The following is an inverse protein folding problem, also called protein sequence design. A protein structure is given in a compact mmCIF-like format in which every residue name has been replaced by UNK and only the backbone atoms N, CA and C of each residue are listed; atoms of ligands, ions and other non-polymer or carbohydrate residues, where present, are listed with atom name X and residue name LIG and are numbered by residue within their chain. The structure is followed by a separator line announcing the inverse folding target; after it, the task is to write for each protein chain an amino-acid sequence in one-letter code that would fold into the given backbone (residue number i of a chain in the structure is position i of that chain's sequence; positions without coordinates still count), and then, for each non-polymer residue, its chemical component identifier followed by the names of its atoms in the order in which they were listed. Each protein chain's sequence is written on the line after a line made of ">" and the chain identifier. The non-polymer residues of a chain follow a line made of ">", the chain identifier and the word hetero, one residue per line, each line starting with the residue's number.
data_IF_881509742262
#
_entry.id   IF_881509742262
#
_cell.length_a   1.000
_cell.length_b   1.000
_cell.length_c   1.000
_cell.angle_alpha   90.00
_cell.angle_beta   90.00
_cell.angle_gamma   90.00
#
_symmetry.space_group_name_H-M   'P 1'
#
loop_
_entity.id
_entity.type
_entity.pdbx_description
1 polymer ?
#
# COMPACT_ATOMS: atom_id res chain seq x y z
N UNK A 1 -17.09 -10.55 -29.05
CA UNK A 1 -17.47 -9.40 -28.43
C UNK A 1 -18.20 -9.22 -27.16
N UNK A 2 -17.05 -9.39 -26.02
CA UNK A 2 -17.46 -9.61 -24.64
C UNK A 2 -17.41 -8.36 -24.14
N UNK A 3 -18.87 -8.11 -24.00
CA UNK A 3 -19.41 -7.17 -22.87
C UNK A 3 -18.73 -7.42 -21.75
N UNK A 4 -17.48 -6.65 -21.24
CA UNK A 4 -17.08 -6.68 -20.45
C UNK A 4 -17.55 -5.32 -19.40
N UNK A 5 -18.63 -5.31 -18.55
CA UNK A 5 -18.45 -4.19 -18.24
C UNK A 5 -17.21 -3.32 -17.60
N UNK A 6 -17.04 -2.21 -17.60
CA UNK A 6 -15.64 -1.61 -16.86
C UNK A 6 -15.75 -2.09 -15.13
N UNK A 7 -14.31 -2.28 -14.77
CA UNK A 7 -14.74 -2.36 -13.36
C UNK A 7 -15.59 -1.28 -12.47
N UNK A 8 -15.33 0.06 -13.32
CA UNK A 8 -16.05 1.02 -11.86
C UNK A 8 -17.51 0.95 -12.21
N UNK A 9 -17.87 0.41 -13.23
CA UNK A 9 -19.73 -0.15 -13.50
C UNK A 9 -20.27 -1.37 -12.76
N UNK A 10 -19.08 -2.10 -12.45
CA UNK A 10 -19.50 -3.60 -11.68
C UNK A 10 -20.01 -3.30 -10.50
N UNK A 11 -21.06 -4.19 -9.73
CA UNK A 11 -21.59 -4.68 -8.74
C UNK A 11 -20.54 -4.97 -7.33
N UNK A 12 -20.23 -3.88 -6.63
CA UNK A 12 -19.40 -4.78 -5.68
C UNK A 12 -20.16 -6.76 -4.92
N UNK A 13 -19.80 -7.75 -5.19
CA UNK A 13 -19.77 -8.55 -4.79
C UNK A 13 -19.20 -9.42 -3.78
N UNK A 14 -19.97 -9.21 -1.97
CA UNK A 14 -19.17 -9.48 -1.02
C UNK A 14 -19.43 -10.82 -0.90
N UNK A 15 -18.27 -11.65 -0.40
CA UNK A 15 -17.90 -13.41 -0.51
C UNK A 15 -18.82 -13.64 0.95
N UNK A 16 -19.58 -14.78 0.86
CA UNK A 16 -19.45 -14.83 2.70
C UNK A 16 -18.98 -15.08 3.48
N UNK A 17 -19.50 -14.85 4.78
CA UNK A 17 -18.80 -14.51 5.73
C UNK A 17 -17.80 -13.22 5.58
N UNK A 18 -17.70 -12.13 5.04
CA UNK A 18 -17.13 -11.31 4.63
C UNK A 18 -18.46 -10.36 5.67
N UNK A 19 -18.58 -9.84 7.19
CA UNK A 19 -19.49 -9.01 7.53
C UNK A 19 -19.41 -7.69 7.24
N UNK A 20 -20.28 -6.32 6.90
CA UNK A 20 -20.14 -4.95 6.84
C UNK A 20 -19.51 -4.54 8.33
N UNK A 21 -18.50 -3.52 8.14
CA UNK A 21 -17.84 -2.94 8.67
C UNK A 21 -18.76 -2.60 9.98
N UNK A 22 -20.04 -1.86 9.69
CA UNK A 22 -21.13 -1.46 10.45
C UNK A 22 -21.88 -2.48 11.13
N UNK A 23 -21.59 -3.86 11.30
CA UNK A 23 -22.47 -5.10 11.94
C UNK A 23 -21.91 -5.07 13.26
N UNK A 24 -22.87 -5.29 14.10
CA UNK A 24 -22.93 -5.81 15.81
C UNK A 24 -21.79 -6.48 15.88
N UNK A 25 -21.39 -7.40 15.16
CA UNK A 25 -20.52 -8.31 15.60
C UNK A 25 -19.13 -7.99 15.32
N UNK A 26 -18.90 -6.76 14.27
CA UNK A 26 -17.46 -6.48 13.85
C UNK A 26 -17.74 -5.45 14.95
N UNK A 27 -18.02 -5.05 15.87
CA UNK A 27 -18.09 -4.09 17.18
C UNK A 27 -16.81 -4.55 17.90
N UNK A 28 -16.97 -5.93 17.96
CA UNK A 28 -15.86 -6.84 19.46
C UNK A 28 -14.65 -6.71 19.10
N UNK A 29 -14.28 -7.07 17.66
CA UNK A 29 -13.00 -6.93 16.62
C UNK A 29 -12.45 -5.51 16.37
N UNK A 30 -12.95 -4.79 16.70
CA UNK A 30 -12.89 -2.87 16.66
C UNK A 30 -12.77 -2.29 17.91
N UNK A 31 -13.12 -2.85 18.61
CA UNK A 31 -13.14 -2.30 20.28
C UNK A 31 -11.12 -2.25 20.73
N UNK A 32 -10.07 -3.34 20.13
CA UNK A 32 -8.79 -3.30 20.43
C UNK A 32 -7.95 -2.39 19.99
N UNK A 33 -8.54 -1.73 18.27
CA UNK A 33 -7.87 -1.07 17.49
C UNK A 33 -7.37 -0.11 17.73
N UNK A 34 -6.00 -0.06 18.19
CA UNK A 34 -5.27 1.66 18.61
C UNK A 34 -5.00 1.85 17.40
N UNK A 35 -4.33 1.62 16.14
CA UNK A 35 -3.57 1.50 14.90
C UNK A 35 -4.64 1.39 13.81
N UNK A 36 -4.84 2.22 12.89
CA UNK A 36 -5.14 2.22 11.30
C UNK A 36 -4.25 2.10 10.61
N UNK A 37 -3.58 0.96 9.84
CA UNK A 37 -2.56 0.98 8.36
C UNK A 37 -4.01 1.17 7.66
N UNK A 38 -3.39 2.28 6.51
CA UNK A 38 -4.41 2.45 5.34
C UNK A 38 -3.98 2.56 4.22
N UNK A 39 -4.65 1.93 3.30
CA UNK A 39 -4.10 2.08 1.93
C UNK A 39 -4.48 3.96 1.52
N UNK A 40 -4.12 4.58 0.54
CA UNK A 40 -4.16 5.69 0.47
C UNK A 40 -5.14 5.84 -1.13
N UNK A 41 -5.18 5.48 -2.26
CA UNK A 41 -5.31 5.25 -3.62
C UNK A 41 -6.04 4.93 -3.47
N UNK A 42 -7.91 5.20 -3.88
CA UNK A 42 -9.18 4.33 -3.78
C UNK A 42 -9.35 3.86 -2.51
N UNK A 43 -8.73 4.59 -1.26
CA UNK A 43 -8.89 4.31 0.10
C UNK A 43 -9.58 5.11 1.11
N UNK A 44 -8.16 5.63 1.30
CA UNK A 44 -8.05 7.01 2.59
C UNK A 44 -8.68 8.61 1.44
N UNK A 45 -8.39 8.56 -0.10
CA UNK A 45 -8.22 9.56 -1.20
C UNK A 45 -9.48 9.22 -2.17
N UNK A 46 -10.26 10.33 -2.37
CA UNK A 46 -10.98 10.27 -3.42
C UNK A 46 -10.11 9.99 -4.87
N UNK A 47 -11.17 10.06 -6.05
CA UNK A 47 -10.00 9.28 -6.74
C UNK A 47 -9.19 10.91 -7.74
N UNK A 48 -8.21 11.10 -8.06
CA UNK A 48 -7.12 12.00 -8.27
C UNK A 48 -6.38 12.38 -7.10
N UNK A 49 -6.46 11.23 -6.07
CA UNK A 49 -5.73 11.75 -4.86
C UNK A 49 -6.25 12.86 -3.77
N UNK A 50 -7.45 13.02 -3.69
CA UNK A 50 -8.14 14.09 -3.21
C UNK A 50 -8.41 13.66 -1.55
N UNK A 51 -8.16 14.55 -0.45
CA UNK A 51 -8.62 14.33 0.51
C UNK A 51 -10.11 15.26 0.80
N UNK A 52 -10.06 16.18 0.33
CA UNK A 52 -10.90 16.95 0.67
C UNK A 52 -12.11 16.85 -0.24
N UNK A 53 -12.89 15.38 -0.60
CA UNK A 53 -13.36 14.99 -1.75
C UNK A 53 -14.41 14.32 -1.50
N UNK A 54 -15.42 13.10 -1.49
CA UNK A 54 -16.28 12.02 -2.03
C UNK A 54 -16.01 11.32 -2.79
N UNK A 55 -16.55 10.18 -2.57
CA UNK A 55 -16.28 8.83 -3.68
C UNK A 55 -16.32 9.34 -5.05
N UNK A 56 -17.23 10.46 -5.31
CA UNK A 56 -17.84 10.90 -6.46
C UNK A 56 -17.29 11.91 -6.89
N UNK A 57 -15.99 12.49 -6.10
CA UNK A 57 -15.58 13.80 -6.47
C UNK A 57 -15.55 15.15 -5.90
N UNK A 58 -16.88 15.72 -5.12
CA UNK A 58 -17.41 16.27 -5.18
C UNK A 58 -16.51 16.69 -3.71
N UNK A 59 -16.57 18.44 -3.62
CA UNK A 59 -15.84 18.69 -2.33
C UNK A 59 -16.92 18.24 -0.79
N UNK A 60 -15.93 17.78 0.02
CA UNK A 60 -16.41 17.34 1.40
C UNK A 60 -15.23 16.96 2.24
N UNK A 61 -15.61 17.72 3.59
CA UNK A 61 -14.47 17.60 4.93
C UNK A 61 -15.05 16.59 5.58
N UNK A 62 -15.76 15.93 5.00
CA UNK A 62 -15.93 14.03 5.74
C UNK A 62 -14.61 13.40 6.36
N UNK A 63 -13.63 12.83 5.17
CA UNK A 63 -13.12 11.90 5.53
C UNK A 63 -11.67 12.85 6.25
N UNK A 64 -11.48 14.27 6.73
CA UNK A 64 -10.70 15.18 7.66
C UNK A 64 -11.49 15.41 8.57
N UNK A 65 -12.80 15.18 8.93
CA UNK A 65 -13.46 15.29 10.49
C UNK A 65 -13.19 13.45 11.05
N UNK A 66 -13.29 13.02 10.16
CA UNK A 66 -12.81 11.48 10.67
C UNK A 66 -11.73 10.84 10.80
N UNK A 67 -10.26 11.43 10.80
CA UNK A 67 -9.34 11.43 10.90
C UNK A 67 -9.10 12.63 12.05
N UNK A 68 -9.54 13.51 12.62
CA UNK A 68 -9.50 14.27 13.24
C UNK A 68 -10.38 13.74 14.60
N UNK A 69 -11.00 13.07 14.37
CA UNK A 69 -12.08 12.07 15.19
C UNK A 69 -11.32 11.17 15.85
N UNK A 70 -10.39 10.01 14.99
CA UNK A 70 -9.83 8.92 15.09
C UNK A 70 -8.84 9.43 16.33
N UNK A 71 -7.75 10.84 15.81
CA UNK A 71 -6.54 10.67 16.58
C UNK A 71 -7.18 11.71 17.67
N UNK A 72 -8.42 12.17 17.71
CA UNK A 72 -9.09 12.84 19.09
C UNK A 72 -9.37 11.58 20.29
N UNK A 73 -9.67 10.38 19.20
CA UNK A 73 -9.89 9.05 20.33
C UNK A 73 -8.36 8.15 20.81
N UNK A 74 -7.28 8.82 20.21
CA UNK A 74 -5.90 8.49 20.97
C UNK A 74 -6.49 7.19 19.93
N UNK A 75 -6.67 7.04 18.55
CA UNK A 75 -5.68 6.53 17.36
C UNK A 75 -5.12 6.50 16.62
N UNK A 76 -3.81 5.87 16.06
CA UNK A 76 -3.09 6.26 15.52
C UNK A 76 -3.53 5.96 13.74
N UNK A 77 -3.17 6.36 12.91
CA UNK A 77 -3.96 6.67 11.38
C UNK A 77 -2.13 6.66 10.91
N UNK A 78 -2.18 5.64 10.13
CA UNK A 78 -0.29 5.29 9.08
C UNK A 78 -1.08 4.69 7.92
N UNK A 79 -1.03 6.28 7.42
CA UNK A 79 -0.66 5.36 5.56
C UNK A 79 0.24 4.76 5.04
N UNK A 80 0.03 3.43 4.51
CA UNK A 80 0.95 2.50 3.26
C UNK A 80 0.65 2.17 1.68
N UNK A 81 1.62 3.13 1.08
CA UNK A 81 1.00 3.49 0.15
C UNK A 81 2.63 2.96 -1.21
N UNK A 82 2.32 2.73 -1.77
CA UNK A 82 3.04 3.09 -3.46
C UNK A 82 4.02 4.19 -3.44
N UNK A 83 3.41 5.76 -2.57
CA UNK A 83 3.79 6.74 -3.01
C UNK A 83 5.16 6.86 -2.45
N UNK A 84 6.18 7.91 -2.96
CA UNK A 84 7.83 8.29 -2.35
C UNK A 84 7.49 8.92 -1.19
N UNK A 85 8.71 9.36 -0.62
CA UNK A 85 8.97 9.35 0.40
C UNK A 85 8.86 11.01 0.23
N UNK A 86 8.66 11.89 -0.75
CA UNK A 86 8.64 13.72 -0.61
C UNK A 86 6.79 13.71 -0.36
N UNK A 87 6.25 12.82 -0.94
CA UNK A 87 4.73 12.58 -0.57
C UNK A 87 4.38 12.52 0.57
N UNK A 88 5.22 12.22 1.33
CA UNK A 88 5.09 11.24 2.69
C UNK A 88 4.93 12.25 3.76
N UNK A 89 6.62 12.83 3.02
CA UNK A 89 7.09 13.76 4.46
C UNK A 89 5.50 14.95 4.23
N UNK A 90 5.51 15.78 2.94
CA UNK A 90 3.41 16.11 3.10
C UNK A 90 2.71 15.63 3.51
N UNK A 91 2.34 14.70 3.24
CA UNK A 91 1.05 13.94 4.39
C UNK A 91 1.16 13.87 5.73
N UNK A 92 2.43 14.09 5.84
CA UNK A 92 3.07 14.07 7.78
C UNK A 92 2.93 15.22 8.15
N UNK A 93 2.56 15.96 7.35
CA UNK A 93 2.93 17.86 8.03
C UNK A 93 1.40 18.00 7.92
N UNK A 94 0.82 17.68 6.55
CA UNK A 94 -0.69 18.26 6.22
C UNK A 94 -2.04 18.11 7.20
N UNK A 95 -1.67 16.76 7.32
CA UNK A 95 -2.93 15.65 7.99
C UNK A 95 -2.20 15.42 9.38
N UNK A 96 -1.14 16.02 9.24
CA UNK A 96 -0.92 16.17 11.11
C UNK A 96 -0.51 14.08 11.78
N UNK A 97 0.17 13.62 10.89
CA UNK A 97 0.23 12.20 11.08
C UNK A 97 1.74 12.24 11.51
N UNK A 98 1.92 11.08 12.42
CA UNK A 98 3.27 10.54 13.27
C UNK A 98 3.84 9.77 12.42
N UNK A 99 3.40 8.93 11.66
CA UNK A 99 3.99 7.48 10.77
C UNK A 99 3.58 8.20 9.34
N UNK A 100 3.99 6.83 8.25
CA UNK A 100 4.06 6.97 6.93
C UNK A 100 4.43 5.84 6.57
N UNK A 101 4.29 4.90 5.76
CA UNK A 101 5.10 3.72 5.26
C UNK A 101 4.84 4.05 3.75
N UNK A 102 6.21 3.97 2.79
CA UNK A 102 5.62 4.41 1.48
C UNK A 102 6.49 3.50 0.30
N UNK A 103 6.79 3.71 -0.76
CA UNK A 103 6.73 2.79 -1.51
C UNK A 103 7.06 1.15 -1.74
N UNK A 104 5.46 0.80 -1.42
CA UNK A 104 5.17 -0.22 -1.07
C UNK A 104 5.46 -1.59 0.22
N UNK A 105 5.79 -0.50 0.82
CA UNK A 105 6.84 -0.95 2.41
C UNK A 105 8.11 -0.63 2.22
N UNK A 106 8.59 -0.76 1.54
CA UNK A 106 10.12 -0.23 1.43
C UNK A 106 10.55 1.10 2.50
N UNK A 107 9.69 2.17 2.60
CA UNK A 107 10.05 3.07 3.35
C UNK A 107 9.26 3.54 4.61
N UNK A 108 9.78 3.93 6.18
CA UNK A 108 9.14 4.12 7.14
C UNK A 108 9.62 5.66 7.35
N UNK A 109 8.76 6.66 7.07
CA UNK A 109 8.87 7.91 8.15
C UNK A 109 7.78 7.96 9.26
N UNK A 110 8.97 8.46 10.28
CA UNK A 110 8.07 8.73 11.91
C UNK A 110 8.59 10.12 11.98
N UNK A 111 7.20 11.11 12.73
CA UNK A 111 7.99 12.41 13.36
C UNK A 111 7.81 11.79 14.60
N UNK A 112 9.13 12.11 15.45
CA UNK A 112 9.35 11.86 16.95
C UNK A 112 9.33 12.89 17.43
N UNK A 113 9.73 12.81 18.91
CA UNK A 113 9.12 13.74 19.89
C UNK A 113 10.03 14.74 19.63
N UNK A 114 9.67 16.73 19.32
CA UNK A 114 10.27 17.78 19.13
C UNK A 114 10.37 17.55 17.71
N UNK A 115 9.73 16.79 16.17
CA UNK A 115 9.13 16.90 15.30
C UNK A 115 10.13 16.82 14.29
N UNK A 116 10.96 16.27 14.72
CA UNK A 116 12.43 15.60 13.55
C UNK A 116 11.41 13.92 12.84
N UNK A 117 12.23 14.33 11.68
CA UNK A 117 11.40 13.04 11.10
C UNK A 117 12.30 11.93 11.05
N UNK A 118 12.09 10.36 11.75
CA UNK A 118 13.33 9.75 11.58
C UNK A 118 12.78 8.81 10.28
N UNK A 119 14.18 8.20 9.29
CA UNK A 119 13.90 7.41 7.68
C UNK A 119 14.01 6.33 8.71
N UNK A 120 13.89 5.07 7.91
CA UNK A 120 13.93 3.84 8.11
C UNK A 120 13.52 2.70 6.91
N UNK A 121 14.61 2.41 6.29
CA UNK A 121 14.52 1.53 4.92
C UNK A 121 13.92 0.05 5.63
N UNK A 122 12.66 -0.54 4.62
CA UNK A 122 12.77 -2.01 4.80
C UNK A 122 13.05 -2.73 4.01
N UNK A 123 14.36 -3.04 3.50
CA UNK A 123 15.51 -4.18 2.72
C UNK A 123 15.26 -5.56 2.76
N UNK A 124 13.66 -5.88 2.78
CA UNK A 124 13.68 -7.30 3.02
C UNK A 124 14.53 -8.34 3.12
N UNK A 125 15.11 -9.16 2.33
CA UNK A 125 15.90 -10.15 2.42
C UNK A 125 17.36 -9.61 2.45
N UNK A 126 17.75 -8.51 1.85
CA UNK A 126 18.66 -7.82 1.92
C UNK A 126 19.14 -7.30 3.43
N UNK A 127 18.60 -7.48 4.15
CA UNK A 127 18.56 -7.09 5.70
C UNK A 127 19.46 -8.38 6.54
N UNK A 128 19.69 -9.40 5.98
CA UNK A 128 20.40 -10.30 5.93
C UNK A 128 21.50 -10.69 5.80
N UNK A 129 21.97 -9.63 4.19
CA UNK A 129 23.06 -10.11 3.47
C UNK A 129 24.16 -8.98 3.58
N UNK A 130 25.08 -9.63 3.34
CA UNK A 130 26.33 -8.31 3.04
C UNK A 130 26.37 -8.05 1.86
N UNK A 131 25.88 -6.80 1.53
CA UNK A 131 25.75 -5.92 0.12
C UNK A 131 27.47 -5.42 -0.48
N UNK A 132 28.16 -5.12 0.16
CA UNK A 132 29.41 -5.26 0.00
C UNK A 132 30.81 -6.00 0.43
N UNK A 133 31.73 -6.00 0.20
CA UNK A 133 33.16 -6.48 1.20
C UNK A 133 33.13 -5.85 2.19
N UNK A 134 33.21 -6.04 3.94
CA UNK A 134 33.80 -5.03 4.87
C UNK A 134 32.20 -4.49 5.83
N UNK A 135 30.98 -4.79 5.35
CA UNK A 135 29.65 -4.11 5.73
C UNK A 135 29.48 -4.89 6.66
N UNK A 136 28.37 -4.65 7.35
CA UNK A 136 27.74 -5.50 8.70
C UNK A 136 26.38 -6.12 7.49
N UNK A 137 25.38 -7.45 7.84
CA UNK A 137 24.82 -7.93 7.23
C UNK A 137 23.72 -6.49 7.47
N UNK A 138 22.73 -6.40 6.35
CA UNK A 138 21.74 -5.10 5.98
C UNK A 138 22.40 -3.90 5.54
N UNK A 139 23.63 -3.54 5.64
CA UNK A 139 24.21 -2.17 5.59
C UNK A 139 24.41 -1.99 4.59
N UNK A 140 23.94 -0.72 4.00
CA UNK A 140 24.52 -0.30 2.80
C UNK A 140 25.96 0.69 2.64
N UNK A 141 26.00 0.66 1.95
CA UNK A 141 27.32 1.43 1.36
C UNK A 141 27.18 3.37 1.51
N UNK A 142 28.14 3.50 2.55
CA UNK A 142 28.31 4.84 2.54
C UNK A 142 27.65 5.96 1.85
N UNK A 143 26.66 6.88 2.32
CA UNK A 143 25.95 7.55 1.13
C UNK A 143 24.83 7.24 0.61
N UNK A 144 24.74 5.95 0.64
CA UNK A 144 23.75 5.21 -0.82
C UNK A 144 22.37 5.29 -0.26
N UNK A 145 21.16 5.06 -0.94
CA UNK A 145 19.74 4.84 -0.28
C UNK A 145 19.82 3.10 -1.32
N UNK A 146 18.63 2.21 -0.80
CA UNK A 146 18.57 1.36 -1.93
C UNK A 146 18.18 1.54 -3.41
N UNK A 147 17.59 2.36 -3.32
CA UNK A 147 16.93 2.97 -4.66
C UNK A 147 18.62 3.67 -5.63
N UNK A 148 19.30 4.24 -5.13
CA UNK A 148 20.42 4.42 -5.64
C UNK A 148 22.04 3.19 -5.78
N UNK A 149 21.61 2.25 -5.08
CA UNK A 149 22.42 0.77 -4.51
C UNK A 149 21.64 0.14 -6.00
N UNK A 150 20.45 0.02 -6.47
CA UNK A 150 20.02 -0.94 -7.13
C UNK A 150 20.52 -0.28 -8.82
N UNK A 151 20.38 0.87 -8.75
CA UNK A 151 20.49 1.85 -9.90
C UNK A 151 22.38 1.56 -10.46
N UNK A 152 23.11 1.15 -9.41
CA UNK A 152 24.50 0.83 -9.69
C UNK A 152 24.69 -0.28 -10.79
N UNK A 153 23.77 -1.52 -9.86
CA UNK A 153 24.04 -2.69 -10.50
C UNK A 153 23.28 -2.55 -12.14
N UNK A 154 22.97 -1.58 -12.94
CA UNK A 154 22.55 -1.70 -14.27
C UNK A 154 21.40 -2.33 -14.25
N UNK A 155 20.47 -2.56 -13.49
CA UNK A 155 19.06 -3.68 -13.36
C UNK A 155 18.34 -3.31 -14.36
N UNK A 156 18.20 -1.55 -13.83
CA UNK A 156 16.88 -0.36 -14.78
C UNK A 156 16.64 -0.48 -16.11
N UNK A 157 18.60 -0.06 -16.44
CA UNK A 157 18.83 -0.40 -17.97
C UNK A 157 18.58 -1.65 -18.87
N UNK A 158 19.33 -3.02 -18.42
CA UNK A 158 18.73 -4.07 -18.80
C UNK A 158 16.90 -4.44 -18.57
N UNK A 159 16.14 -3.71 -17.76
CA UNK A 159 14.84 -4.01 -17.99
C UNK A 159 14.37 -3.43 -19.04
N UNK A 160 15.19 -2.10 -19.39
CA UNK A 160 14.75 -0.79 -20.54
C UNK A 160 14.75 -1.47 -21.72
N UNK A 161 16.15 -2.36 -21.98
CA UNK A 161 16.05 -2.84 -23.04
C UNK A 161 15.37 -4.23 -23.20
N UNK A 162 15.43 -5.19 -22.45
CA UNK A 162 14.18 -6.69 -22.41
C UNK A 162 12.93 -6.08 -22.73
N UNK A 163 12.36 -4.78 -21.76
CA UNK A 163 10.76 -4.27 -22.19
C UNK A 163 10.94 -2.89 -22.74
N UNK A 164 11.12 -2.45 -24.26
CA UNK A 164 11.24 -1.36 -24.75
C UNK A 164 10.13 -0.17 -24.70
N UNK A 165 9.00 -1.52 -24.56
CA UNK A 165 7.60 -0.58 -24.35
C UNK A 165 7.38 -0.08 -23.03
N UNK A 166 8.21 -0.42 -22.18
CA UNK A 166 8.10 -0.18 -20.67
C UNK A 166 8.39 1.84 -20.82
N UNK A 167 7.61 2.71 -19.80
CA UNK A 167 7.66 3.84 -19.72
C UNK A 167 8.31 4.06 -18.65
N UNK A 168 9.69 5.27 -18.53
CA UNK A 168 10.08 5.36 -17.07
C UNK A 168 8.76 6.67 -16.37
N UNK A 169 8.82 6.07 -15.23
CA UNK A 169 6.97 6.84 -14.13
C UNK A 169 7.68 8.01 -13.56
N UNK A 170 8.39 7.73 -13.17
CA UNK A 170 8.71 9.02 -12.24
C UNK A 170 10.64 9.65 -12.67
N UNK A 171 10.50 10.81 -13.21
CA UNK A 171 11.95 11.21 -12.82
C UNK A 171 12.78 11.58 -11.80
N UNK A 172 11.97 11.97 -10.68
CA UNK A 172 12.39 12.31 -9.49
C UNK A 172 13.04 10.76 -8.57
N UNK A 173 14.16 11.00 -7.70
CA UNK A 173 14.97 9.89 -7.36
C UNK A 173 13.77 9.93 -5.78
N UNK A 174 13.77 8.25 -5.81
CA UNK A 174 13.00 7.50 -4.72
C UNK A 174 13.91 7.04 -3.03
N UNK A 175 13.33 6.97 -2.29
CA UNK A 175 14.73 5.94 -1.55
C UNK A 175 14.41 4.27 -1.59
N UNK A 176 13.86 4.02 -2.08
CA UNK A 176 14.10 2.63 -1.86
C UNK A 176 13.38 2.18 -3.32
N UNK A 177 12.02 2.29 -3.88
CA UNK A 177 11.94 1.69 -4.98
C UNK A 177 11.96 2.23 -6.24
N UNK A 178 12.57 1.70 -7.71
CA UNK A 178 12.21 2.28 -8.66
C UNK A 178 11.09 2.26 -9.19
N UNK A 179 10.37 2.84 -9.64
CA UNK A 179 9.05 2.67 -10.11
C UNK A 179 8.93 2.96 -11.59
N UNK A 180 8.10 2.22 -12.34
CA UNK A 180 7.79 1.83 -14.02
C UNK A 180 6.47 2.04 -14.01
N UNK A 181 5.94 2.76 -15.48
CA UNK A 181 4.51 2.17 -16.10
C UNK A 181 4.93 1.35 -17.28
N UNK A 182 4.09 0.63 -17.57
CA UNK A 182 4.22 -0.19 -18.76
C UNK A 182 3.49 -1.37 -18.63
N UNK A 183 3.16 -2.70 -19.47
CA UNK A 183 2.58 -3.69 -19.34
C UNK A 183 3.28 -4.62 -19.84
N UNK A 184 3.85 -5.46 -18.88
CA UNK A 184 4.89 -6.29 -19.15
C UNK A 184 4.63 -7.42 -18.23
N UNK A 185 5.34 -8.37 -18.46
CA UNK A 185 5.59 -9.46 -18.23
C UNK A 185 6.27 -10.05 -16.81
N UNK A 186 5.59 -9.85 -15.84
CA UNK A 186 6.39 -10.04 -14.75
C UNK A 186 7.25 -11.07 -14.55
N UNK A 187 6.43 -12.10 -14.51
CA UNK A 187 7.28 -13.13 -14.05
C UNK A 187 7.91 -13.49 -15.21
N UNK A 188 8.37 -13.25 -16.50
CA UNK A 188 9.12 -12.89 -17.22
C UNK A 188 10.40 -12.22 -17.02
N UNK A 189 10.51 -11.28 -16.57
CA UNK A 189 11.07 -10.33 -15.89
C UNK A 189 12.19 -10.92 -14.94
N UNK A 190 11.23 -11.48 -13.80
CA UNK A 190 11.82 -12.00 -12.65
C UNK A 190 12.88 -13.14 -12.92
N UNK A 191 12.36 -14.13 -13.98
CA UNK A 191 12.88 -15.38 -14.56
C UNK A 191 14.05 -14.72 -15.13
N UNK A 192 14.00 -13.85 -16.16
CA UNK A 192 15.02 -13.79 -16.91
C UNK A 192 16.06 -12.46 -16.73
N UNK A 193 16.02 -11.75 -15.89
CA UNK A 193 16.82 -11.06 -15.69
C UNK A 193 16.76 -10.55 -14.02
N UNK A 194 15.88 -10.85 -13.34
CA UNK A 194 16.33 -10.48 -12.05
C UNK A 194 16.77 -12.01 -11.10
N UNK A 195 16.89 -12.87 -11.52
CA UNK A 195 17.24 -14.19 -11.52
C UNK A 195 18.71 -14.02 -11.53
N UNK A 196 18.85 -13.46 -12.07
CA UNK A 196 20.97 -13.15 -12.55
C UNK A 196 21.41 -11.93 -11.68
N UNK A 197 20.63 -11.48 -10.63
CA UNK A 197 21.15 -9.92 -9.98
C UNK A 197 22.04 -11.02 -8.83
N UNK A 198 23.12 -10.35 -8.38
CA UNK A 198 23.72 -10.53 -7.68
C UNK A 198 23.17 -10.45 -5.88
N UNK A 199 22.20 -9.61 -5.77
CA UNK A 199 21.18 -9.07 -4.71
C UNK A 199 19.95 -9.51 -4.90
N UNK A 200 18.91 -10.19 -4.64
CA UNK A 200 17.76 -10.71 -4.55
C UNK A 200 16.42 -9.77 -5.03
N UNK A 201 16.24 -9.27 -6.23
CA UNK A 201 14.95 -8.05 -6.39
C UNK A 201 13.92 -8.53 -6.50
N UNK A 202 12.98 -8.29 -6.29
CA UNK A 202 11.09 -8.39 -7.07
C UNK A 202 11.01 -7.21 -7.69
N UNK A 203 10.07 -7.76 -8.95
CA UNK A 203 9.36 -6.52 -9.61
C UNK A 203 8.00 -6.81 -9.22
N UNK A 204 7.38 -5.85 -8.71
CA UNK A 204 6.18 -5.72 -8.09
C UNK A 204 5.02 -5.17 -8.92
N UNK A 205 3.98 -5.56 -9.29
CA UNK A 205 2.84 -4.63 -9.95
C UNK A 205 1.85 -4.62 -9.07
N UNK A 206 1.50 -3.40 -9.01
CA UNK A 206 0.87 -2.55 -8.06
C UNK A 206 -0.28 -1.56 -8.63
N UNK A 207 -0.69 -2.41 -9.43
CA UNK A 207 -2.20 -2.53 -10.16
C UNK A 207 -1.86 -1.35 -11.31
N UNK A 208 -3.19 -1.37 -11.80
CA UNK A 208 -3.54 -0.35 -12.84
C UNK A 208 -3.72 1.28 -13.25
N UNK A 209 -3.01 1.86 -13.63
CA UNK A 209 -3.34 3.44 -13.59
C UNK A 209 -4.16 3.77 -14.39
N UNK A 210 -5.08 4.32 -13.61
CA UNK A 210 -6.17 4.99 -14.18
C UNK A 210 -5.66 6.62 -14.37
N UNK A 211 -5.72 6.78 -16.11
CA UNK A 211 -5.50 8.36 -16.67
C UNK A 211 -3.87 8.29 -16.49
N UNK A 212 -3.11 7.54 -17.67
CA UNK A 212 -1.98 7.28 -17.75
C UNK A 212 -1.39 8.50 -18.80
N UNK A 213 -0.49 9.20 -18.30
CA UNK A 213 -0.18 10.11 -19.79
C UNK A 213 0.30 9.24 -21.23
N UNK A 214 -0.58 10.16 -22.24
CA UNK A 214 -0.98 9.40 -23.54
C UNK A 214 0.31 9.42 -24.37
N UNK A 215 1.08 8.38 -23.80
CA UNK A 215 2.04 8.37 -24.41
C UNK A 215 2.70 6.64 -24.80
N UNK A 216 1.32 5.90 -24.20
CA UNK A 216 1.69 4.21 -24.56
C UNK A 216 0.89 3.95 -26.14
N UNK A 217 1.62 2.88 -26.36
CA UNK A 217 1.06 2.72 -27.85
C UNK A 217 -0.38 1.53 -27.56
N UNK A 218 -0.93 1.74 -27.84
CA UNK A 218 -2.23 1.08 -27.97
C UNK A 218 -3.17 1.20 -26.78
N UNK A 219 -4.52 0.23 -27.15
CA UNK A 219 -5.74 0.32 -25.59
C UNK A 219 -5.04 0.09 -24.62
N UNK A 220 -3.92 -1.14 -23.97
CA UNK A 220 -3.34 -1.91 -23.18
C UNK A 220 -3.61 -1.50 -22.04
N UNK A 221 -4.12 -1.80 -20.48
CA UNK A 221 -3.75 -1.10 -19.36
C UNK A 221 -2.60 -0.78 -19.26
N UNK A 222 -1.85 0.06 -18.20
CA UNK A 222 -0.88 0.33 -17.92
C UNK A 222 -1.09 0.45 -16.22
N UNK A 223 0.33 -0.42 -16.29
CA UNK A 223 0.46 -0.65 -14.86
C UNK A 223 1.56 -0.04 -14.22
N UNK A 224 1.52 0.21 -13.06
CA UNK A 224 2.77 0.71 -11.86
C UNK A 224 3.63 -0.64 -11.72
N UNK A 225 4.57 -0.26 -11.41
CA UNK A 225 5.50 -1.18 -11.31
C UNK A 225 6.50 -0.96 -10.27
N UNK A 226 6.91 -1.45 -9.49
CA UNK A 226 8.01 -1.01 -8.28
C UNK A 226 9.15 -2.18 -8.47
N UNK A 227 10.24 -2.10 -8.81
CA UNK A 227 11.30 -3.00 -8.54
C UNK A 227 11.84 -2.25 -7.29
N UNK A 228 12.29 -3.65 -6.07
CA UNK A 228 12.61 -3.15 -4.99
C UNK A 228 13.49 -4.23 -4.38
N UNK A 229 13.93 -4.79 -3.30
CA UNK A 229 14.49 -5.88 -2.98
C UNK A 229 13.92 -6.47 -2.25
N UNK A 230 13.81 -7.96 -2.75
CA UNK A 230 13.03 -8.88 -2.39
C UNK A 230 12.51 -9.33 -0.89
N UNK A 231 11.26 -9.84 -0.85
CA UNK A 231 10.92 -9.87 0.62
C UNK A 231 10.01 -8.07 0.87
N UNK A 232 10.26 -7.00 0.69
CA UNK A 232 9.95 -5.98 0.93
C UNK A 232 8.33 -5.93 0.29
N UNK A 233 7.61 -5.41 1.27
CA UNK A 233 5.87 -5.35 1.65
C UNK A 233 5.30 -4.73 2.02
N UNK A 234 4.15 -4.39 2.12
CA UNK A 234 3.45 -3.57 2.93
C UNK A 234 2.73 -4.04 4.42
N UNK A 235 2.62 -5.50 3.89
CA UNK A 235 3.15 -6.71 5.05
C UNK A 235 4.29 -6.42 5.83
N UNK A 236 5.36 -6.76 5.57
CA UNK A 236 7.12 -6.46 6.19
C UNK A 236 6.99 -5.31 6.97
N UNK A 237 6.43 -4.32 6.08
CA UNK A 237 6.49 -2.77 7.01
C UNK A 237 5.72 -2.45 8.24
N UNK A 238 4.54 -3.22 8.02
CA UNK A 238 3.65 -2.67 9.17
C UNK A 238 4.07 -4.16 10.27
N UNK A 239 4.48 -5.13 9.92
CA UNK A 239 5.40 -5.99 11.18
C UNK A 239 6.01 -5.24 11.88
N UNK A 240 7.11 -4.65 11.06
CA UNK A 240 8.15 -3.64 11.30
C UNK A 240 7.70 -2.28 12.65
N UNK A 241 6.81 -1.99 11.42
CA UNK A 241 6.41 -0.63 12.44
C UNK A 241 5.61 -1.00 13.77
N UNK A 242 4.89 -2.00 13.82
CA UNK A 242 3.76 -2.75 15.11
C UNK A 242 5.08 -2.93 16.07
N UNK A 243 6.41 -4.25 15.90
CA UNK A 243 7.27 -4.47 16.39
C UNK A 243 7.82 -2.94 17.22
N UNK A 244 8.00 -2.01 16.59
CA UNK A 244 8.79 -0.79 17.18
C UNK A 244 8.08 0.18 18.10
N UNK A 245 6.38 -0.35 18.19
CA UNK A 245 5.49 0.28 18.86
C UNK A 245 5.11 -0.98 20.27
N UNK A 246 5.69 -2.28 19.83
CA UNK A 246 5.42 -3.22 20.92
C UNK A 246 3.46 -3.01 20.89
N UNK A 247 3.02 -3.17 19.33
CA UNK A 247 1.85 -3.37 19.45
C UNK A 247 1.28 -4.88 18.98
N UNK A 248 0.71 -5.64 19.65
CA UNK A 248 0.16 -6.81 19.35
C UNK A 248 -1.09 -6.03 18.09
N UNK A 249 -0.70 -7.57 17.52
CA UNK A 249 -1.55 -7.45 15.19
C UNK A 249 -2.97 -7.36 16.53
N UNK A 250 -3.96 -7.81 17.37
CA UNK A 250 -5.25 -7.08 17.35
C UNK A 250 -5.61 -5.71 17.84
N UNK A 251 -4.20 -5.25 18.23
CA UNK A 251 -4.46 -3.90 18.31
C UNK A 251 -4.12 -3.08 17.27
N UNK A 252 -4.07 -3.80 15.98
CA UNK A 252 -4.23 -3.21 14.53
C UNK A 252 -5.28 -3.17 13.89
N UNK A 253 -6.09 -2.43 13.19
CA UNK A 253 -6.65 -2.62 11.72
C UNK A 253 -5.98 -2.55 10.71
N UNK A 254 -6.25 -3.32 9.38
CA UNK A 254 -5.83 -2.89 7.82
C UNK A 254 -6.84 -2.75 7.17
N UNK A 255 -7.07 -1.39 6.14
CA UNK A 255 -7.96 -1.29 5.23
C UNK A 255 -7.28 -1.03 4.06
N UNK A 256 -7.67 -1.46 2.85
CA UNK A 256 -7.55 -1.12 1.16
C UNK A 256 -8.57 -1.98 0.23
N UNK A 257 -8.32 -1.55 -0.63
CA UNK A 257 -9.25 -1.79 -1.78
C UNK A 257 -8.47 -2.63 -3.27
N UNK A 258 -7.32 -3.25 -2.61
CA UNK A 258 -6.89 -4.09 -3.79
C UNK A 258 -6.34 -5.26 -3.14
N UNK A 259 -6.30 -6.46 -3.99
CA UNK A 259 -5.64 -7.98 -3.62
C UNK A 259 -4.18 -7.55 -2.70
N UNK A 260 -3.24 -6.79 -3.14
CA UNK A 260 -1.99 -6.38 -2.96
C UNK A 260 -2.37 -5.95 -1.06
N UNK A 261 -3.47 -4.93 -0.89
CA UNK A 261 -3.14 -4.70 0.35
C UNK A 261 -4.11 -5.86 1.38
N UNK A 262 -4.57 -6.94 0.90
CA UNK A 262 -5.00 -8.05 1.45
C UNK A 262 -3.91 -8.71 2.01
N UNK A 263 -2.64 -8.58 2.07
CA UNK A 263 -1.34 -8.96 2.86
C UNK A 263 -0.96 -8.39 3.67
N UNK A 264 -1.65 -7.11 4.09
CA UNK A 264 -1.74 -6.13 5.61
C UNK A 264 -2.53 -6.84 6.17
N UNK A 265 -3.38 -8.04 6.07
CA UNK A 265 -4.57 -8.61 7.12
C UNK A 265 -3.77 -9.59 7.80
N UNK A 266 -2.48 -10.19 7.25
CA UNK A 266 -1.53 -11.00 8.10
C UNK A 266 -0.94 -10.62 9.63
N UNK A 267 -0.73 -9.26 9.44
CA UNK A 267 -0.11 -8.13 10.44
C UNK A 267 -1.26 -7.09 10.99
N UNK A 268 -2.56 -7.84 10.93
CA UNK A 268 -3.61 -6.93 11.80
C UNK A 268 -4.43 -7.59 12.30
N UNK A 269 -4.95 -7.44 13.13
CA UNK A 269 -6.41 -8.68 14.13
C UNK A 269 -7.54 -8.26 13.16
N UNK A 270 -7.67 -7.25 12.08
CA UNK A 270 -8.62 -7.23 11.41
C UNK A 270 -8.37 -6.50 9.90
N UNK A 271 -9.00 -6.65 8.96
CA UNK A 271 -8.32 -6.12 7.63
C UNK A 271 -10.33 -5.86 7.57
N UNK A 272 -10.47 -4.31 6.95
CA UNK A 272 -11.37 -3.96 6.14
C UNK A 272 -11.05 -3.72 4.24
N UNK A 273 -12.31 -4.60 3.70
CA UNK A 273 -11.92 -4.48 2.31
C UNK A 273 -12.63 -3.68 1.74
N UNK A 274 -12.22 -2.71 1.22
CA UNK A 274 -13.16 -1.45 0.32
C UNK A 274 -14.25 -1.68 -0.74
N UNK A 275 -15.53 -1.52 -0.17
CA UNK A 275 -16.53 -1.81 -1.43
C UNK A 275 -15.96 -2.00 -2.84
N UNK A 276 -15.34 -0.85 -2.98
CA UNK A 276 -14.45 -0.38 -4.70
C UNK A 276 -13.83 -1.48 -5.05
N UNK A 277 -13.41 -2.20 -4.23
CA UNK A 277 -12.07 -3.50 -4.69
C UNK A 277 -13.28 -4.81 -4.42
N UNK A 278 -14.22 -5.01 -4.17
CA UNK A 278 -14.94 -6.08 -3.79
C UNK A 278 -15.84 -5.88 -6.11
N UNK A 279 -15.44 -5.35 -5.85
CA UNK A 279 -16.00 -4.64 -7.79
C UNK A 279 -14.88 -6.03 -8.26
N UNK A 280 -13.82 -6.21 -8.52
CA UNK A 280 -12.76 -7.20 -8.97
C UNK A 280 -12.99 -8.74 -8.28
N UNK A 281 -12.98 -9.40 -9.23
CA UNK A 281 -13.10 -10.95 -8.96
C UNK A 281 -11.86 -11.32 -8.12
N UNK A 282 -10.77 -10.81 -8.64
CA UNK A 282 -9.17 -11.47 -7.75
C UNK A 282 -9.36 -11.24 -6.63
N UNK A 283 -10.48 -9.83 -6.76
CA UNK A 283 -10.11 -9.53 -4.82
C UNK A 283 -10.63 -10.00 -4.16
N UNK A 284 -12.07 -10.55 -4.65
CA UNK A 284 -13.51 -11.75 -4.21
C UNK A 284 -12.91 -12.75 -3.73
N UNK A 285 -11.88 -13.17 -4.76
CA UNK A 285 -11.29 -14.81 -4.04
C UNK A 285 -10.59 -14.52 -3.43
N UNK A 286 -9.39 -13.90 -3.27
CA UNK A 286 -8.62 -13.40 -2.53
C UNK A 286 -9.21 -13.12 -0.87
N UNK A 287 -10.29 -12.13 -1.03
CA UNK A 287 -11.06 -12.13 0.38
C UNK A 287 -11.95 -13.33 0.37
N UNK A 288 -12.40 -14.70 0.10
CA UNK A 288 -12.66 -15.57 0.29
C UNK A 288 -12.17 -16.45 0.99
N UNK A 289 -10.57 -16.45 0.02
CA UNK A 289 -9.54 -17.37 0.44
C UNK A 289 -8.77 -17.16 1.95
N UNK A 290 -8.92 -15.92 2.33
CA UNK A 290 -8.82 -15.38 3.37
C UNK A 290 -9.73 -15.63 4.59
N UNK A 291 -10.74 -15.54 4.58
CA UNK A 291 -11.77 -15.91 5.71
C UNK A 291 -11.67 -17.45 5.63
N UNK A 292 -11.94 -18.31 4.53
CA UNK A 292 -11.19 -19.67 4.71
C UNK A 292 -9.99 -20.28 5.69
N UNK A 293 -8.86 -19.11 5.13
CA UNK A 293 -8.11 -19.76 6.11
C UNK A 293 -8.64 -18.50 7.90
N UNK A 294 -9.14 -18.23 8.09
CA UNK A 294 -9.58 -17.70 9.37
C UNK A 294 -9.25 -16.34 9.93
N UNK A 295 -8.95 -15.75 8.88
CA UNK A 295 -8.63 -14.14 9.13
C UNK A 295 -10.19 -13.23 9.34
N UNK A 296 -9.86 -12.52 9.46
CA UNK A 296 -10.89 -11.26 9.84
C UNK A 296 -10.97 -10.58 9.45
N UNK A 297 -12.17 -10.65 8.12
CA UNK A 297 -11.82 -9.52 6.70
C UNK A 297 -13.76 -8.81 6.71
N UNK A 298 -13.93 -7.63 7.17
CA UNK A 298 -14.59 -7.20 7.08
C UNK A 298 -15.02 -6.33 5.82
N UNK A 299 -15.85 -5.50 5.08
CA UNK A 299 -15.68 -4.92 4.22
C UNK A 299 -16.68 -3.08 4.50
N UNK A 300 -16.44 -2.38 3.79
CA UNK A 300 -16.92 -0.97 3.43
C UNK A 300 -18.49 -1.16 2.99
N UNK A 301 -19.66 -0.30 3.45
CA UNK A 301 -20.94 -0.91 2.15
C UNK A 301 -20.65 0.44 1.09
N UNK A 302 -20.17 1.49 1.46
CA UNK A 302 -19.80 2.83 0.36
C UNK A 302 -17.88 2.71 -0.27
N UNK A 303 -17.65 3.39 -1.34
CA UNK A 303 -16.46 2.73 -1.85
C UNK A 303 -15.61 4.54 -1.01
N UNK A 304 -14.63 4.11 -1.27
CA UNK A 304 -13.28 4.87 -1.44
C UNK A 304 -13.68 5.79 0.12
N UNK A 305 -13.48 7.28 -0.40
CA UNK A 305 -13.66 8.10 1.04
C UNK A 305 -14.57 7.80 1.69
N UNK A 306 -15.67 7.56 1.18
CA UNK A 306 -17.39 6.95 2.27
C UNK A 306 -17.11 6.17 2.74
N UNK A 307 -16.48 5.05 2.24
CA UNK A 307 -16.14 3.80 2.85
C UNK A 307 -15.25 3.92 4.18
N UNK A 308 -14.08 4.74 4.00
CA UNK A 308 -13.49 4.63 4.87
C UNK A 308 -13.75 5.61 6.36
N UNK A 309 -14.87 6.69 6.01
CA UNK A 309 -15.55 7.39 7.09
C UNK A 309 -16.88 6.59 7.41
N UNK A 310 -17.20 5.83 6.97
CA UNK A 310 -18.15 4.27 7.53
C UNK A 310 -17.31 3.75 8.92
N UNK A 311 -15.94 3.36 7.81
CA UNK A 311 -15.13 2.14 8.75
C UNK A 311 -14.23 3.22 10.45
N UNK A 312 -13.92 4.37 10.05
CA UNK A 312 -14.29 5.18 10.83
C UNK A 312 -14.84 5.69 12.14
N UNK A 313 -16.46 5.68 11.59
CA UNK A 313 -17.34 6.06 12.91
C UNK A 313 -17.61 4.17 13.09
N UNK A 314 -17.54 3.13 12.89
CA UNK A 314 -17.92 2.24 13.69
C UNK A 314 -16.97 1.85 14.43
N UNK A 315 -15.72 2.14 14.42
CA UNK A 315 -14.54 2.21 14.81
C UNK A 315 -14.64 3.30 16.18
N UNK A 316 -15.19 4.39 16.33
CA UNK A 316 -15.23 5.38 17.09
C UNK A 316 -16.57 4.98 17.85
N UNK A 317 -17.56 4.11 17.07
CA UNK A 317 -18.43 3.49 17.90
C UNK A 317 -18.30 2.09 18.73
N UNK A 318 -17.20 1.71 18.28
CA UNK A 318 -16.80 0.29 19.22
C UNK A 318 -16.00 0.63 20.69
N UNK A 319 -15.52 1.99 20.83
CA UNK A 319 -15.38 2.15 22.31
C UNK A 319 -16.16 3.05 23.20
#
# INVERSE_FOLDING_TARGET
>A
MSDTVPLAERIPVVPAGCLPVSAPEARALLASVNVVYTDLDGTLLAPGGRLLADHAGAPSTATAEALVALKSAGITVVPVTGRGADQGSEFLRLMNLDCYIGEVGGYILRREAGGRIDERYVIGDWARMRLEPGLAPGELPAGLNPWEFIGRSGVTQRLFAAFPEMLFAYPTPRSVSWSFWGNIDVERAARELLAREEFPLQLFDNGILYHPPGTLPGDAPVHIYHLLPAGVSKKLAIATDRASRALPADAALAIGDSAVDLEMSEESGVFVMMANGLRNPEVQEAVAARLAAGQKILHSTRPTTDGWVEMADALLAAR
#
